data_IF_956876147923
#
_entry.id   IF_956876147923
#
_cell.length_a   1.000
_cell.length_b   1.000
_cell.length_c   1.000
_cell.angle_alpha   90.00
_cell.angle_beta   90.00
_cell.angle_gamma   90.00
#
_symmetry.space_group_name_H-M   'P 1'
#
loop_
_entity.id
_entity.type
_entity.pdbx_description
1 polymer ?
#
# COMPACT_ATOMS: atom_id res chain seq x y z
N UNK A 1 -8.98 7.06 -8.75
CA UNK A 1 -9.18 5.84 -7.69
C UNK A 1 -10.00 6.00 -6.32
N UNK A 2 -10.52 5.66 -5.83
CA UNK A 2 -11.38 5.54 -4.51
C UNK A 2 -10.27 5.55 -3.48
N UNK A 3 -10.50 5.47 -1.94
CA UNK A 3 -9.51 4.95 -0.74
C UNK A 3 -10.12 3.71 -1.18
N UNK A 4 -10.75 2.60 -1.10
CA UNK A 4 -11.00 0.98 -1.39
C UNK A 4 -10.33 0.48 -2.23
N UNK A 5 -10.32 1.28 -3.55
CA UNK A 5 -9.29 1.05 -4.79
C UNK A 5 -8.41 0.82 -4.48
N UNK A 6 -7.84 2.23 -4.12
CA UNK A 6 -6.21 2.22 -3.50
C UNK A 6 -5.28 1.23 -2.83
N UNK A 7 -5.97 0.61 -1.92
CA UNK A 7 -5.75 -0.37 -0.87
C UNK A 7 -6.46 -1.66 -1.34
N UNK A 8 -6.95 -1.94 -2.80
CA UNK A 8 -7.11 -3.23 -3.21
C UNK A 8 -6.43 -3.76 -4.55
N UNK A 9 -5.51 -2.85 -5.02
CA UNK A 9 -5.07 -2.54 -5.67
C UNK A 9 -2.94 -2.44 -5.35
N UNK A 10 -2.95 -2.07 -4.20
CA UNK A 10 -1.88 -2.13 -3.01
C UNK A 10 -1.84 -4.11 -2.48
N UNK A 11 -2.92 -4.03 -2.34
CA UNK A 11 -2.69 -5.63 -2.08
C UNK A 11 -2.81 -6.35 -3.11
N UNK A 12 -3.35 -6.26 -4.18
CA UNK A 12 -2.77 -7.00 -5.51
C UNK A 12 -1.47 -7.41 -5.37
N UNK A 13 -0.64 -5.87 -5.99
CA UNK A 13 0.37 -5.52 -5.68
C UNK A 13 1.41 -6.43 -4.73
N UNK A 14 1.37 -6.33 -3.56
CA UNK A 14 1.83 -6.97 -2.68
C UNK A 14 2.16 -8.29 -2.71
N UNK A 15 1.72 -9.34 -3.28
CA UNK A 15 1.44 -10.50 -3.84
C UNK A 15 1.67 -10.80 -5.27
N UNK A 16 2.63 -12.53 -5.51
CA UNK A 16 3.11 -12.26 -6.88
C UNK A 16 2.10 -13.73 -7.49
N UNK A 17 0.98 -13.75 -6.76
CA UNK A 17 -0.15 -14.43 -7.50
C UNK A 17 -1.01 -13.59 -7.65
N UNK A 18 -1.35 -12.38 -6.75
CA UNK A 18 -2.52 -11.38 -7.55
C UNK A 18 -2.15 -10.47 -8.27
N UNK A 19 -1.34 -9.95 -8.10
CA UNK A 19 -0.69 -8.93 -9.14
C UNK A 19 -0.92 -8.58 -10.31
N UNK A 20 -0.74 -9.90 -10.94
CA UNK A 20 -1.11 -10.34 -12.30
C UNK A 20 -2.65 -9.90 -12.99
N UNK A 21 -3.26 -9.88 -11.48
CA UNK A 21 -4.54 -9.26 -12.19
C UNK A 21 -4.93 -7.51 -11.93
N UNK A 22 -3.58 -7.23 -11.77
CA UNK A 22 -4.04 -5.33 -11.61
C UNK A 22 -4.29 -5.13 -13.23
N UNK A 23 -3.71 -5.29 -14.46
CA UNK A 23 -4.42 -4.86 -15.72
C UNK A 23 -6.16 -5.70 -15.84
N UNK A 24 -6.10 -6.23 -15.79
CA UNK A 24 -7.61 -6.81 -15.54
C UNK A 24 -8.27 -5.84 -14.72
N UNK A 25 -7.79 -5.81 -13.71
CA UNK A 25 -8.95 -5.19 -12.56
C UNK A 25 -9.34 -3.59 -13.32
N UNK A 26 -8.14 -2.91 -13.41
CA UNK A 26 -8.14 -1.55 -14.54
C UNK A 26 -9.09 -1.36 -15.60
N UNK A 27 -8.45 -2.63 -16.29
CA UNK A 27 -9.42 -2.68 -17.65
C UNK A 27 -10.69 -2.99 -17.20
N UNK A 28 -11.34 -3.65 -16.45
CA UNK A 28 -13.13 -3.65 -16.31
C UNK A 28 -13.10 -2.16 -15.48
N UNK A 29 -12.48 -1.66 -14.76
CA UNK A 29 -12.85 -0.37 -14.21
C UNK A 29 -12.99 0.69 -15.43
N UNK A 30 -11.99 0.39 -16.08
CA UNK A 30 -11.99 1.15 -17.65
C UNK A 30 -13.17 1.23 -18.49
N UNK A 31 -13.73 -0.20 -18.50
CA UNK A 31 -14.85 -0.68 -19.57
C UNK A 31 -15.81 -0.14 -18.91
N UNK A 32 -16.03 -0.63 -17.24
CA UNK A 32 -17.14 0.39 -16.43
C UNK A 32 -18.71 -0.22 -16.97
N UNK A 33 -19.30 -1.56 -17.19
CA UNK A 33 -20.18 -1.93 -18.24
C UNK A 33 -20.91 -2.29 -16.50
N UNK A 34 -22.21 -2.83 -16.98
CA UNK A 34 -22.99 -3.17 -15.69
C UNK A 34 -22.68 -4.82 -15.00
N UNK A 35 -21.89 -5.64 -15.95
CA UNK A 35 -21.27 -6.58 -15.30
C UNK A 35 -19.81 -6.22 -14.62
N UNK A 36 -18.70 -5.52 -14.90
CA UNK A 36 -17.68 -4.95 -14.36
C UNK A 36 -18.22 -4.12 -12.73
N UNK A 37 -18.90 -3.68 -13.08
CA UNK A 37 -19.66 -3.01 -11.76
C UNK A 37 -19.98 -3.76 -10.87
N UNK A 38 -20.87 -4.95 -11.36
CA UNK A 38 -21.20 -6.07 -10.16
C UNK A 38 -20.05 -7.05 -9.55
N UNK A 39 -19.18 -6.86 -10.79
CA UNK A 39 -17.92 -7.74 -10.21
C UNK A 39 -17.16 -6.96 -9.46
N UNK A 40 -16.74 -5.59 -9.69
CA UNK A 40 -15.89 -5.02 -8.49
C UNK A 40 -16.44 -4.84 -7.49
N UNK A 41 -18.22 -4.19 -7.34
CA UNK A 41 -18.83 -4.61 -5.96
C UNK A 41 -18.65 -5.64 -5.29
N UNK A 42 -18.76 -7.02 -5.72
CA UNK A 42 -18.81 -7.72 -4.97
C UNK A 42 -17.22 -8.60 -4.82
N UNK A 43 -16.20 -8.07 -5.38
CA UNK A 43 -14.88 -8.32 -4.86
C UNK A 43 -14.51 -7.48 -3.80
N UNK A 44 -14.89 -6.11 -3.97
CA UNK A 44 -14.78 -4.88 -2.84
C UNK A 44 -15.53 -4.67 -1.48
N UNK A 45 -16.54 -5.87 -1.55
CA UNK A 45 -17.29 -6.27 -0.79
C UNK A 45 -17.34 -7.23 0.33
N UNK A 46 -16.85 -8.46 -0.26
CA UNK A 46 -16.24 -9.69 0.05
C UNK A 46 -15.10 -8.81 0.97
N UNK A 47 -15.24 -9.02 2.55
CA UNK A 47 -13.99 -9.43 3.45
C UNK A 47 -13.39 -10.00 2.55
N UNK A 48 -12.31 -9.89 2.83
CA UNK A 48 -10.52 -10.51 2.69
C UNK A 48 -11.12 -11.71 3.79
N UNK A 49 -10.67 -13.23 3.52
CA UNK A 49 -10.55 -14.05 4.02
C UNK A 49 -10.11 -14.14 5.46
N UNK A 50 -11.02 -14.22 6.58
CA UNK A 50 -10.40 -13.77 8.18
C UNK A 50 -9.12 -14.15 7.96
N UNK A 51 -8.17 -13.33 8.41
CA UNK A 51 -6.47 -13.42 8.59
C UNK A 51 -6.60 -14.99 9.45
N UNK A 52 -5.28 -15.83 8.92
CA UNK A 52 -4.80 -16.00 10.59
C UNK A 52 -5.09 -15.60 11.30
N UNK A 53 -5.28 -16.68 12.79
CA UNK A 53 -5.52 -16.13 13.99
C UNK A 53 -4.52 -15.16 14.66
N UNK A 54 -4.83 -14.29 15.24
CA UNK A 54 -4.60 -13.34 15.51
C UNK A 54 -3.35 -13.42 16.97
N UNK A 55 -3.75 -14.73 17.17
CA UNK A 55 -3.39 -14.79 19.00
C UNK A 55 -2.04 -14.44 19.19
N UNK A 56 -0.98 -14.26 18.03
CA UNK A 56 0.55 -13.75 18.18
C UNK A 56 0.17 -12.10 17.76
N UNK A 57 -0.69 -11.29 16.63
CA UNK A 57 -0.39 -10.20 16.36
C UNK A 57 -1.18 -9.42 17.39
N UNK A 58 0.19 -8.50 18.16
CA UNK A 58 -0.17 -7.46 19.19
C UNK A 58 -0.17 -6.06 18.64
N UNK A 59 -1.20 -5.66 17.94
CA UNK A 59 -1.55 -3.89 17.73
C UNK A 59 -0.47 -3.26 18.28
N UNK A 60 -1.30 -3.34 19.42
CA UNK A 60 -0.29 -2.26 20.44
C UNK A 60 0.84 -2.35 20.39
N UNK A 61 1.26 -3.64 20.80
CA UNK A 61 2.82 -3.69 20.50
C UNK A 61 3.52 -2.99 19.60
N UNK A 62 3.34 -3.80 18.39
CA UNK A 62 3.68 -2.71 16.95
C UNK A 62 3.42 -1.20 16.78
N UNK A 63 2.50 -0.81 17.52
CA UNK A 63 2.56 0.65 17.26
C UNK A 63 2.70 0.94 18.57
N UNK A 64 3.51 0.57 19.77
CA UNK A 64 4.41 1.16 20.56
C UNK A 64 6.02 0.98 20.08
N UNK A 65 6.43 0.16 19.44
CA UNK A 65 7.91 0.09 18.45
C UNK A 65 7.24 0.66 17.17
N UNK A 66 6.00 1.42 16.66
CA UNK A 66 6.99 1.94 15.62
C UNK A 66 6.77 3.39 16.30
N UNK A 67 5.67 4.29 16.73
CA UNK A 67 5.95 5.02 17.71
C UNK A 67 7.07 5.73 18.28
N UNK A 68 7.69 5.06 18.77
CA UNK A 68 8.81 5.02 19.63
C UNK A 68 10.14 5.43 18.73
N UNK A 69 10.43 4.20 17.26
CA UNK A 69 11.77 4.23 17.01
C UNK A 69 11.74 4.23 15.33
N UNK A 70 10.40 4.55 15.03
CA UNK A 70 10.26 4.09 13.20
C UNK A 70 9.48 5.10 12.37
N UNK A 71 8.58 5.64 13.30
CA UNK A 71 7.71 6.83 13.03
C UNK A 71 8.61 8.00 12.59
N UNK A 72 8.77 8.68 11.57
CA UNK A 72 8.81 10.06 10.86
C UNK A 72 9.03 11.44 12.34
N UNK A 73 9.99 11.84 12.63
CA UNK A 73 10.11 12.79 13.57
C UNK A 73 10.88 13.97 13.44
N UNK A 74 9.75 15.43 12.47
CA UNK A 74 8.91 16.01 13.01
C UNK A 74 7.76 15.26 12.28
N UNK A 75 6.45 14.68 13.50
CA UNK A 75 5.39 13.67 12.46
C UNK A 75 4.93 15.03 11.82
N UNK A 76 4.72 13.89 10.31
CA UNK A 76 3.81 14.45 9.57
C UNK A 76 2.44 15.03 9.99
N UNK A 77 1.71 16.14 9.06
CA UNK A 77 0.76 16.47 9.10
C UNK A 77 -0.21 15.34 8.72
N UNK A 78 -1.63 15.45 9.33
CA UNK A 78 -2.46 14.56 8.53
C UNK A 78 -2.82 14.66 7.20
N UNK A 79 -2.80 15.85 6.53
CA UNK A 79 -2.97 16.36 5.28
C UNK A 79 -1.85 16.06 4.73
N UNK A 80 -0.36 15.95 4.99
CA UNK A 80 0.52 15.27 4.04
C UNK A 80 -0.02 14.24 3.95
N UNK A 81 0.22 13.52 4.85
CA UNK A 81 -0.24 12.06 4.97
C UNK A 81 -1.55 11.24 4.21
N UNK A 82 -2.19 12.19 3.75
CA UNK A 82 -3.29 11.92 2.85
C UNK A 82 -3.51 12.42 1.22
N UNK A 83 -2.39 13.56 1.29
CA UNK A 83 -2.24 14.02 -0.08
C UNK A 83 -0.93 12.85 -0.45
N UNK A 84 -0.34 12.03 -0.05
CA UNK A 84 0.85 11.20 -0.42
C UNK A 84 0.28 9.98 -0.53
N UNK A 85 -0.66 9.65 0.12
CA UNK A 85 -1.95 8.23 -0.29
C UNK A 85 -2.77 8.75 -1.38
N UNK A 86 -3.91 9.66 -1.85
CA UNK A 86 -4.01 10.43 -2.90
C UNK A 86 -2.83 10.39 -4.52
N UNK A 87 -1.91 10.97 -3.97
CA UNK A 87 -0.99 10.91 -5.26
C UNK A 87 -0.75 9.86 -5.77
N UNK A 88 -0.61 8.29 -4.92
CA UNK A 88 -0.34 7.14 -5.32
C UNK A 88 -1.73 6.12 -6.14
N UNK A 89 -2.08 5.42 -7.42
CA UNK A 89 -2.92 4.10 -7.48
C UNK A 89 -2.92 3.59 -6.18
N UNK A 90 -1.69 3.40 -6.08
CA UNK A 90 -2.04 1.73 -4.87
C UNK A 90 -1.45 2.59 -3.89
N UNK A 91 -1.73 2.24 -2.66
CA UNK A 91 -1.42 2.95 -1.39
C UNK A 91 -2.25 2.39 0.03
N UNK A 92 -1.84 2.01 0.98
CA UNK A 92 -1.90 1.37 2.20
C UNK A 92 -2.40 2.65 3.31
N UNK A 93 -2.03 3.24 3.00
CA UNK A 93 -1.73 4.57 4.46
C UNK A 93 -3.12 4.80 4.64
N UNK A 94 -3.28 4.85 6.07
CA UNK A 94 -4.71 5.04 6.85
C UNK A 94 -4.08 6.54 7.43
N UNK A 95 -4.66 7.70 7.65
CA UNK A 95 -4.82 9.10 8.08
C UNK A 95 -4.73 9.30 9.41
N UNK A 96 -5.48 8.22 10.09
CA UNK A 96 -5.14 7.96 11.44
C UNK A 96 -4.33 8.11 12.27
N UNK A 97 -3.14 6.96 11.40
CA UNK A 97 -1.75 7.07 11.94
C UNK A 97 -1.03 8.36 12.66
N UNK A 98 -1.51 9.23 12.46
CA UNK A 98 -0.82 10.72 13.04
C UNK A 98 -1.66 10.89 14.36
N UNK A 99 -2.86 10.51 14.20
CA UNK A 99 -4.00 10.57 15.60
C UNK A 99 -2.89 9.79 16.67
N UNK A 100 -2.81 8.42 16.19
CA UNK A 100 -2.63 7.48 17.25
C UNK A 100 -1.03 7.56 17.27
N UNK A 101 -0.37 8.27 16.79
CA UNK A 101 1.24 8.76 17.45
C UNK A 101 0.71 9.76 17.96
N UNK A 102 0.01 11.08 18.32
CA UNK A 102 0.01 11.83 19.14
C UNK A 102 -0.18 11.61 20.41
N UNK A 103 -1.35 10.34 20.22
CA UNK A 103 -1.99 9.54 21.78
C UNK A 103 -0.92 8.79 21.84
N UNK A 104 -0.21 7.83 21.44
CA UNK A 104 0.96 6.71 22.45
C UNK A 104 2.15 7.75 22.95
N UNK A 105 2.21 8.82 21.80
CA UNK A 105 4.01 9.80 22.17
C UNK A 105 3.73 11.02 23.34
N UNK A 106 2.84 11.04 23.69
CA UNK A 106 1.86 12.74 24.04
C UNK A 106 2.94 13.56 23.57
N UNK A 107 2.70 13.28 22.36
CA UNK A 107 3.73 14.60 21.36
C UNK A 107 3.16 16.14 21.62
N UNK A 108 4.07 17.14 22.00
CA UNK A 108 3.77 18.50 21.64
C UNK A 108 3.80 19.06 20.77
N UNK A 109 4.08 18.36 19.49
CA UNK A 109 4.07 19.37 18.13
C UNK A 109 2.99 19.68 17.78
N UNK A 110 2.94 20.71 16.51
CA UNK A 110 2.28 21.62 16.06
C UNK A 110 0.72 20.59 15.54
N UNK A 111 1.20 19.63 15.07
CA UNK A 111 0.41 18.59 14.23
C UNK A 111 -0.22 17.66 15.45
N UNK A 112 0.26 17.76 16.84
CA UNK A 112 -0.70 17.35 17.88
C UNK A 112 -1.41 17.43 18.78
N UNK A 113 -1.23 19.32 18.06
CA UNK A 113 -2.10 20.03 19.47
C UNK A 113 -3.79 19.52 19.26
N UNK A 114 -4.14 19.35 18.39
CA UNK A 114 -5.67 18.96 18.50
C UNK A 114 -5.81 18.03 19.64
N UNK A 115 -5.12 17.45 20.12
CA UNK A 115 -5.05 15.62 21.00
C UNK A 115 -4.56 16.25 22.76
N UNK A 116 -3.76 17.09 22.82
CA UNK A 116 -3.03 17.09 23.89
C UNK A 116 -3.76 17.15 25.09
N UNK A 117 -4.96 17.59 25.15
CA UNK A 117 -5.62 17.59 26.36
C UNK A 117 -6.33 16.61 26.69
N UNK A 118 -6.33 15.28 26.32
CA UNK A 118 -6.69 14.02 26.45
C UNK A 118 -5.69 13.47 27.36
N UNK A 119 -4.70 14.20 28.18
CA UNK A 119 -4.41 13.47 29.40
C UNK A 119 -3.96 11.99 29.62
N UNK A 120 -3.59 11.33 28.30
CA UNK A 120 -3.17 10.11 28.04
C UNK A 120 -1.65 9.66 28.14
N UNK A 121 -1.26 9.11 29.65
CA UNK A 121 -0.13 8.39 29.55
C UNK A 121 0.76 7.74 28.84
N UNK A 122 1.65 8.68 28.01
CA UNK A 122 2.55 8.04 26.85
C UNK A 122 2.78 6.19 26.83
N UNK A 123 2.69 5.70 25.66
CA UNK A 123 2.08 4.15 25.52
C UNK A 123 3.95 4.42 24.66
N UNK A 124 4.92 4.95 24.85
CA UNK A 124 6.01 4.47 24.22
C UNK A 124 7.11 3.90 25.17
N UNK A 125 8.73 3.79 24.91
CA UNK A 125 9.78 3.79 25.58
C UNK A 125 10.67 4.78 24.75
N UNK A 126 11.46 4.94 26.15
CA UNK A 126 12.69 5.68 25.28
C UNK A 126 13.51 5.13 24.57
N UNK A 127 14.06 5.22 23.43
CA UNK A 127 15.34 4.74 22.21
C UNK A 127 16.26 4.19 23.06
N UNK A 128 16.90 3.17 23.19
CA UNK A 128 18.17 3.42 23.70
C UNK A 128 19.27 4.08 23.26
N UNK A 129 20.78 3.61 23.27
CA UNK A 129 22.32 4.16 22.64
C UNK A 129 22.09 3.83 21.09
N UNK A 130 21.43 2.98 21.05
CA UNK A 130 21.58 2.51 19.60
C UNK A 130 20.66 3.48 18.47
N UNK A 131 19.48 3.45 18.95
CA UNK A 131 18.19 4.45 18.03
C UNK A 131 19.04 5.68 17.32
N UNK A 132 18.86 5.54 16.06
CA UNK A 132 18.89 6.58 14.95
C UNK A 132 20.45 6.60 14.25
N UNK A 133 20.94 5.33 14.93
CA UNK A 133 22.67 4.72 14.42
C UNK A 133 22.31 3.55 13.43
N UNK A 134 23.37 3.62 12.09
CA UNK A 134 23.48 1.95 11.42
C UNK A 134 24.15 1.70 12.58
N UNK A 135 24.02 0.50 12.39
CA UNK A 135 25.16 -0.81 12.39
C UNK A 135 26.67 -0.53 11.92
N UNK A 136 27.46 -0.68 12.48
CA UNK A 136 28.77 -1.25 11.95
C UNK A 136 28.65 -3.15 12.42
N UNK A 137 29.35 -3.24 10.61
CA UNK A 137 29.89 -4.62 10.55
C UNK A 137 30.90 -4.82 11.57
N UNK A 138 30.52 -6.15 12.51
CA UNK A 138 31.73 -6.27 13.50
C UNK A 138 33.22 -7.43 12.84
N UNK A 139 34.14 -7.57 13.05
CA UNK A 139 35.15 -8.35 12.44
C UNK A 139 35.08 -9.43 12.45
N UNK A 140 34.92 -10.28 11.53
CA UNK A 140 34.52 -11.81 11.37
C UNK A 140 32.86 -11.90 11.03
N UNK A 141 32.40 -11.15 10.77
CA UNK A 141 30.89 -11.26 10.66
C UNK A 141 30.77 -10.50 9.16
N UNK A 142 30.09 -11.19 8.52
CA UNK A 142 29.29 -10.63 7.29
C UNK A 142 28.00 -10.69 7.19
N UNK A 143 27.09 -9.30 6.18
CA UNK A 143 26.00 -8.74 6.04
C UNK A 143 24.79 -9.79 4.98
N UNK A 144 23.94 -10.05 4.43
CA UNK A 144 23.22 -10.44 3.69
C UNK A 144 21.58 -9.63 4.06
N UNK A 145 21.56 -8.71 2.78
CA UNK A 145 20.49 -8.27 2.88
C UNK A 145 19.74 -8.69 1.56
N UNK A 146 18.42 -8.79 1.67
CA UNK A 146 17.43 -8.80 0.42
C UNK A 146 16.05 -8.06 0.51
N UNK A 147 16.32 -7.13 -1.09
CA UNK A 147 15.14 -6.46 -1.27
C UNK A 147 14.33 -6.72 -3.01
N UNK A 148 13.10 -6.30 -2.53
CA UNK A 148 12.04 -6.40 -3.76
C UNK A 148 12.09 -4.72 -4.59
N UNK A 149 12.08 -4.70 -5.82
CA UNK A 149 12.15 -3.38 -6.31
C UNK A 149 10.93 -2.96 -6.71
N UNK A 150 9.82 -4.01 -6.42
CA UNK A 150 8.37 -3.52 -6.12
C UNK A 150 7.73 -3.77 -5.09
N UNK A 151 8.52 -3.92 -3.85
CA UNK A 151 8.07 -3.83 -2.89
C UNK A 151 7.47 -2.42 -2.51
N UNK A 152 6.13 -2.37 -2.15
CA UNK A 152 5.23 -0.95 -1.65
C UNK A 152 5.65 -0.91 -0.48
N UNK A 153 5.82 -1.43 0.39
CA UNK A 153 5.40 -1.38 2.14
C UNK A 153 6.90 -0.83 2.69
N UNK A 154 8.10 -1.20 1.88
CA UNK A 154 9.60 -1.41 2.10
C UNK A 154 10.07 -1.09 1.17
N UNK A 155 10.53 0.40 0.41
CA UNK A 155 10.85 0.62 -0.61
C UNK A 155 12.62 0.19 -0.84
N UNK A 156 12.78 -0.10 -1.83
CA UNK A 156 14.19 -1.03 -1.80
C UNK A 156 15.32 0.31 -1.87
N UNK A 157 14.71 1.48 -1.80
CA UNK A 157 15.35 3.20 -2.09
C UNK A 157 16.25 3.20 -0.31
N UNK A 158 15.36 2.21 0.48
CA UNK A 158 15.55 2.20 1.73
C UNK A 158 16.78 1.56 2.72
N UNK A 159 15.96 0.05 1.88
CA UNK A 159 17.37 -1.05 2.22
C UNK A 159 18.66 -0.54 1.11
N UNK A 160 18.77 0.14 0.05
CA UNK A 160 20.13 0.89 -0.61
C UNK A 160 20.94 1.92 0.34
N UNK A 161 19.92 2.60 1.36
CA UNK A 161 20.49 3.40 1.85
C UNK A 161 20.71 3.29 3.20
N UNK A 162 20.36 2.15 3.40
CA UNK A 162 20.74 1.36 5.14
C UNK A 162 21.84 0.51 4.23
N UNK A 163 22.50 -0.02 3.83
CA UNK A 163 23.45 -0.73 3.37
C UNK A 163 24.54 -0.09 3.12
N UNK A 164 24.10 1.65 2.19
CA UNK A 164 25.52 2.03 1.90
C UNK A 164 26.03 2.79 3.37
N UNK A 165 25.18 2.96 4.70
CA UNK A 165 25.35 3.80 5.41
C UNK A 165 25.58 2.77 6.98
N UNK A 166 25.37 1.54 6.42
CA UNK A 166 26.55 0.57 7.05
C UNK A 166 27.77 0.21 7.12
N UNK A 167 28.75 0.37 8.23
CA UNK A 167 30.56 1.07 8.24
C UNK A 167 30.96 -0.78 8.21
N UNK A 168 31.65 -1.13 7.09
CA UNK A 168 32.37 -2.18 6.94
C UNK A 168 32.08 -2.72 5.45
N UNK A 169 32.42 -3.54 4.94
CA UNK A 169 32.29 -3.92 3.07
C UNK A 169 32.13 -5.57 3.15
N UNK A 170 32.17 -6.25 4.51
CA UNK A 170 31.87 -7.56 4.04
C UNK A 170 29.95 -7.72 4.47
N UNK A 171 29.41 -7.18 3.40
CA UNK A 171 27.81 -6.70 3.07
C UNK A 171 27.57 -7.06 1.23
N UNK A 172 26.16 -7.80 1.55
CA UNK A 172 25.63 -8.03 -0.39
C UNK A 172 24.45 -7.65 0.03
N UNK A 173 24.01 -7.05 -0.93
CA UNK A 173 22.56 -6.53 -0.87
C UNK A 173 21.74 -7.35 -2.58
N UNK A 174 21.31 -7.94 -2.41
CA UNK A 174 20.83 -9.46 -3.10
C UNK A 174 19.41 -8.44 -3.70
N UNK A 175 19.02 -7.91 -4.84
CA UNK A 175 17.87 -6.89 -5.01
C UNK A 175 17.25 -7.75 -6.33
N UNK A 176 16.09 -8.00 -6.41
CA UNK A 176 14.94 -9.02 -6.97
C UNK A 176 14.35 -8.14 -7.52
N UNK A 177 14.48 -7.82 -9.21
CA UNK A 177 14.12 -6.70 -10.01
C UNK A 177 12.39 -6.64 -9.89
N UNK A 178 11.65 -7.68 -9.54
CA UNK A 178 9.97 -7.97 -9.70
C UNK A 178 10.03 -8.03 -8.37
N UNK A 179 10.81 -8.66 -7.36
CA UNK A 179 10.16 -8.72 -6.01
C UNK A 179 9.74 -7.73 -5.66
N UNK A 180 8.65 -8.16 -4.46
CA UNK A 180 7.34 -7.57 -3.78
C UNK A 180 7.85 -7.53 -2.16
N UNK A 181 6.99 -7.15 -1.67
CA UNK A 181 7.38 -7.21 -0.01
C UNK A 181 7.62 -8.90 0.61
N UNK A 182 8.08 -9.04 1.60
CA UNK A 182 8.62 -10.23 1.91
C UNK A 182 9.69 -11.42 1.01
N UNK A 183 10.54 -10.78 0.17
CA UNK A 183 11.44 -11.63 -1.09
C UNK A 183 11.46 -12.89 -0.73
N UNK A 184 11.86 -13.24 0.81
CA UNK A 184 11.91 -14.96 0.87
C UNK A 184 10.47 -15.76 0.43
N UNK A 185 9.50 -15.37 0.86
CA UNK A 185 8.52 -16.17 0.40
C UNK A 185 7.74 -15.53 -1.06
N UNK A 186 8.34 -14.33 -1.54
CA UNK A 186 7.74 -13.98 -2.91
C UNK A 186 8.36 -13.66 -4.31
N UNK A 187 9.09 -14.43 -4.08
CA UNK A 187 10.35 -14.92 -5.61
C UNK A 187 10.23 -16.35 -6.02
N UNK A 188 8.96 -16.70 -6.56
CA UNK A 188 9.11 -18.39 -6.68
C UNK A 188 9.70 -18.14 -8.39
N UNK A 189 9.96 -19.53 -8.64
CA UNK A 189 10.27 -19.34 -10.03
C UNK A 189 9.92 -20.23 -11.22
N UNK A 190 10.35 -19.85 -12.28
CA UNK A 190 9.71 -20.29 -13.05
C UNK A 190 9.41 -21.35 -13.51
N UNK A 191 10.18 -22.26 -13.47
CA UNK A 191 10.46 -23.63 -13.86
C UNK A 191 9.84 -24.87 -13.00
N UNK A 192 10.04 -24.25 -11.67
CA UNK A 192 8.70 -24.54 -11.28
C UNK A 192 8.26 -24.46 -9.87
N UNK A 193 6.94 -24.50 -9.73
CA UNK A 193 5.97 -23.70 -8.66
C UNK A 193 5.93 -24.03 -7.46
N UNK A 194 6.65 -25.56 -7.59
CA UNK A 194 6.65 -26.26 -6.20
C UNK A 194 7.91 -25.88 -5.52
N UNK A 195 9.68 -25.18 -5.80
CA UNK A 195 10.38 -25.65 -5.70
C UNK A 195 10.73 -24.25 -4.73
N UNK A 196 11.37 -24.14 -3.75
CA UNK A 196 11.31 -22.82 -2.42
C UNK A 196 11.77 -22.00 -3.75
N UNK A 197 11.59 -21.07 -3.15
CA UNK A 197 11.27 -19.26 -3.39
C UNK A 197 12.98 -19.02 -3.28
N UNK A 198 13.43 -18.11 -4.74
CA UNK A 198 14.91 -17.46 -4.85
C UNK A 198 15.59 -17.15 -3.52
N UNK A 199 14.59 -15.94 -2.83
CA UNK A 199 14.57 -15.82 -1.66
C UNK A 199 15.36 -16.61 -0.46
N UNK A 200 14.53 -17.69 -0.67
CA UNK A 200 14.33 -18.61 0.70
C UNK A 200 16.41 -19.46 -0.03
N UNK A 201 16.30 -19.64 -1.43
CA UNK A 201 17.74 -20.42 -1.85
C UNK A 201 18.91 -20.02 -1.20
N UNK A 202 18.95 -17.83 -1.53
CA UNK A 202 19.89 -17.23 -1.44
C UNK A 202 20.23 -17.15 0.24
N UNK A 203 19.28 -16.88 0.66
CA UNK A 203 19.57 -17.17 2.47
C UNK A 203 19.81 -18.67 2.75
N UNK A 204 19.82 -19.65 2.01
CA UNK A 204 20.14 -21.30 2.78
C UNK A 204 21.14 -21.50 2.42
N UNK A 205 21.87 -20.88 1.25
CA UNK A 205 23.39 -20.95 0.39
C UNK A 205 23.73 -19.56 1.97
N UNK A 206 23.75 -18.93 2.01
CA UNK A 206 24.43 -17.98 3.54
C UNK A 206 24.43 -18.69 4.15
N UNK A 207 23.78 -19.10 4.82
CA UNK A 207 23.90 -19.69 6.18
C UNK A 207 24.51 -21.19 5.48
N UNK A 208 24.61 -21.87 4.64
CA UNK A 208 25.19 -22.86 4.60
C UNK A 208 27.29 -22.65 4.01
N UNK A 209 27.34 -21.54 3.54
CA UNK A 209 28.86 -21.01 3.44
C UNK A 209 28.69 -20.34 4.65
N UNK A 210 28.73 -20.70 5.84
CA UNK A 210 28.70 -20.03 7.03
C UNK A 210 28.96 -18.69 7.14
N UNK A 211 28.09 -17.73 6.27
CA UNK A 211 28.51 -16.23 5.93
C UNK A 211 29.18 -15.99 4.88
N UNK A 212 29.74 -16.86 3.75
CA UNK A 212 31.24 -16.52 3.14
C UNK A 212 29.79 -15.84 1.82
N UNK A 213 29.83 -14.55 1.73
CA UNK A 213 29.18 -13.60 1.11
C UNK A 213 29.20 -14.31 -0.81
N UNK A 214 30.75 -14.72 -1.32
CA UNK A 214 31.37 -15.25 -2.54
C UNK A 214 31.05 -16.49 -2.92
N UNK A 215 30.45 -17.21 -1.88
CA UNK A 215 29.98 -18.79 -2.15
C UNK A 215 28.33 -18.89 -2.10
N UNK A 216 27.52 -17.66 -2.00
CA UNK A 216 26.54 -17.68 -2.48
C UNK A 216 26.09 -17.76 -3.46
N UNK A 217 25.48 -19.47 -4.21
CA UNK A 217 24.57 -19.47 -5.36
C UNK A 217 23.60 -18.58 -5.64
N UNK A 218 24.04 -17.29 -6.99
CA UNK A 218 22.65 -16.44 -7.18
C UNK A 218 21.96 -16.66 -8.43
N UNK A 219 22.20 -17.92 -8.71
CA UNK A 219 21.95 -18.46 -10.54
C UNK A 219 20.43 -18.82 -10.00
N UNK A 220 19.46 -18.57 -9.17
CA UNK A 220 18.20 -18.68 -8.81
C UNK A 220 17.52 -17.15 -9.48
N UNK A 221 17.91 -16.36 -9.35
CA UNK A 221 18.26 -15.24 -9.60
C UNK A 221 17.50 -14.90 -11.20
N UNK A 222 18.14 -15.71 -11.77
CA UNK A 222 17.74 -15.78 -13.54
C UNK A 222 16.22 -16.66 -13.90
N UNK A 223 15.77 -17.49 -12.90
CA UNK A 223 14.35 -18.36 -12.90
C UNK A 223 13.73 -17.38 -12.01
N UNK A 224 13.82 -16.54 -11.16
CA UNK A 224 12.67 -15.55 -10.82
C UNK A 224 11.76 -15.44 -11.51
N UNK A 225 10.57 -15.65 -11.18
CA UNK A 225 9.26 -15.99 -12.15
C UNK A 225 9.39 -14.00 -12.76
N UNK A 226 9.07 -14.01 -13.97
CA UNK A 226 8.87 -12.58 -14.29
C UNK A 226 7.60 -11.81 -14.04
N UNK A 227 7.90 -10.65 -14.01
CA UNK A 227 6.15 -10.22 -14.61
C UNK A 227 5.25 -10.98 -15.55
N UNK A 228 4.00 -11.58 -15.33
CA UNK A 228 3.23 -12.40 -15.98
C UNK A 228 1.57 -11.93 -15.63
N UNK A 229 1.11 -11.29 -16.74
CA UNK A 229 -0.25 -10.89 -16.79
C UNK A 229 -0.97 -11.83 -17.36
N UNK A 230 -0.90 -13.64 -17.67
CA UNK A 230 -1.46 -14.45 -17.92
C UNK A 230 -2.22 -15.05 -16.64
N UNK A 231 -3.33 -14.78 -16.72
CA UNK A 231 -4.52 -15.68 -15.42
C UNK A 231 -5.23 -16.74 -16.04
N UNK A 232 -4.50 -18.07 -15.15
CA UNK A 232 -5.58 -19.00 -15.27
C UNK A 232 -7.13 -18.95 -15.14
N UNK A 233 -8.07 -19.36 -15.54
CA UNK A 233 -9.52 -19.20 -15.29
C UNK A 233 -9.68 -20.03 -13.62
N UNK A 234 -8.81 -21.41 -13.61
CA UNK A 234 -9.24 -21.88 -12.04
C UNK A 234 -8.19 -20.64 -11.44
N UNK A 235 -7.37 -19.99 -11.42
CA UNK A 235 -6.91 -19.02 -10.34
C UNK A 235 -7.68 -17.61 -10.01
N UNK A 236 -8.64 -17.29 -11.58
CA UNK A 236 -9.37 -16.11 -11.11
C UNK A 236 -10.82 -16.85 -10.36
N UNK A 237 -11.28 -17.96 -10.31
CA UNK A 237 -12.47 -18.89 -9.94
C UNK A 237 -11.56 -18.85 -8.15
N UNK A 238 -10.84 -19.47 -8.28
CA UNK A 238 -9.94 -19.41 -6.41
C UNK A 238 -9.69 -18.01 -6.03
N UNK A 239 -8.96 -17.02 -6.39
CA UNK A 239 -8.62 -15.78 -5.81
C UNK A 239 -9.99 -15.12 -5.94
N UNK A 240 -11.00 -14.56 -6.96
CA UNK A 240 -12.23 -14.00 -6.85
C UNK A 240 -13.83 -14.70 -7.16
N UNK A 241 -13.67 -15.80 -7.14
CA UNK A 241 -14.69 -16.36 -7.58
C UNK A 241 -14.98 -15.95 -9.06
N UNK A 242 -14.36 -15.68 -9.81
CA UNK A 242 -15.03 -15.40 -11.29
C UNK A 242 -14.80 -16.67 -12.01
N UNK A 243 -16.42 -17.36 -12.43
CA UNK A 243 -16.14 -18.21 -13.74
C UNK A 243 -16.16 -17.25 -14.96
N UNK A 244 -15.53 -18.26 -16.40
CA UNK A 244 -15.14 -17.45 -17.79
C UNK A 244 -14.56 -17.04 -17.57
N UNK A 245 -13.29 -16.66 -16.79
CA UNK A 245 -11.95 -15.92 -16.47
C UNK A 245 -12.01 -14.55 -15.89
N UNK A 246 -10.03 -13.81 -15.92
CA UNK A 246 -10.01 -12.92 -15.17
C UNK A 246 -11.47 -11.53 -15.87
N UNK A 247 -11.03 -11.53 -16.93
CA UNK A 247 -11.49 -10.24 -17.84
C UNK A 247 -13.33 -10.56 -17.97
N UNK A 248 -13.54 -11.07 -18.08
CA UNK A 248 -14.89 -11.75 -18.81
C UNK A 248 -15.87 -12.66 -17.95
N UNK A 249 -15.47 -13.29 -17.21
CA UNK A 249 -15.77 -14.07 -16.57
C UNK A 249 -16.89 -13.10 -15.56
N UNK A 250 -17.84 -14.18 -14.70
CA UNK A 250 -19.08 -13.55 -13.84
C UNK A 250 -18.60 -14.22 -12.72
N UNK A 251 -19.41 -13.61 -11.36
CA UNK A 251 -19.09 -13.84 -10.18
C UNK A 251 -20.54 -15.30 -9.98
N UNK A 252 -19.44 -16.52 -9.77
CA UNK A 252 -19.75 -17.63 -9.76
C UNK A 252 -20.98 -17.82 -8.19
N UNK A 253 -20.66 -17.61 -7.53
CA UNK A 253 -21.33 -17.63 -6.46
C UNK A 253 -21.48 -16.17 -5.62
N UNK A 254 -23.04 -15.76 -6.19
CA UNK A 254 -23.58 -14.98 -6.45
C UNK A 254 -23.60 -14.39 -4.33
N UNK A 255 -23.59 -13.47 -3.96
CA UNK A 255 -23.85 -13.30 -2.74
C UNK A 255 -25.02 -13.34 -2.48
N UNK A 256 -26.45 -14.91 -1.76
CA UNK A 256 -26.74 -14.58 -1.29
C UNK A 256 -27.49 -13.95 -0.40
N UNK A 257 -28.28 -12.96 -0.38
CA UNK A 257 -28.47 -11.71 0.62
C UNK A 257 -28.03 -10.25 0.44
N UNK A 258 -27.59 -9.99 -1.08
CA UNK A 258 -27.12 -8.32 -1.10
C UNK A 258 -28.48 -7.80 -1.06
N UNK A 259 -29.65 -8.27 -0.83
CA UNK A 259 -30.94 -7.45 -0.65
C UNK A 259 -30.96 -6.75 0.50
N UNK A 260 -30.41 -6.82 1.70
CA UNK A 260 -30.77 -6.50 2.96
C UNK A 260 -29.30 -5.46 3.39
N UNK A 261 -28.70 -5.27 2.81
CA UNK A 261 -27.54 -4.37 3.70
C UNK A 261 -28.24 -2.91 3.64
N UNK A 262 -28.80 -2.72 4.77
CA UNK A 262 -29.34 -1.34 4.84
C UNK A 262 -28.17 -0.76 5.05
N UNK A 263 -27.34 0.31 4.64
CA UNK A 263 -26.41 1.29 4.52
C UNK A 263 -26.19 2.38 5.85
N UNK A 264 -27.41 2.28 7.08
CA UNK A 264 -27.48 2.75 8.04
C UNK A 264 -27.06 2.18 9.15
N UNK A 265 -26.56 1.05 9.27
CA UNK A 265 -26.07 0.31 10.36
C UNK A 265 -24.63 0.77 10.52
N UNK A 266 -23.81 0.87 9.31
CA UNK A 266 -22.30 1.04 9.42
C UNK A 266 -22.56 2.70 9.64
N UNK A 267 -23.40 3.44 9.46
CA UNK A 267 -23.23 4.69 9.65
C UNK A 267 -23.29 5.21 10.85
N UNK A 268 -23.62 4.23 11.55
CA UNK A 268 -24.28 4.61 13.27
C UNK A 268 -22.67 4.22 14.27
N UNK A 269 -21.74 3.55 13.97
CA UNK A 269 -20.40 3.36 14.58
C UNK A 269 -19.72 4.40 14.13
N UNK A 270 -19.69 4.73 12.74
CA UNK A 270 -18.90 5.57 12.02
C UNK A 270 -19.32 7.36 12.77
N UNK A 271 -20.41 7.74 13.00
CA UNK A 271 -21.42 8.55 13.11
C UNK A 271 -21.06 9.59 14.27
N UNK A 272 -20.01 8.39 15.27
CA UNK A 272 -19.56 9.03 16.92
C UNK A 272 -18.58 9.36 16.66
N UNK A 273 -17.60 8.81 15.56
CA UNK A 273 -16.65 9.62 15.39
C UNK A 273 -16.55 10.52 14.43
N UNK A 274 -17.22 10.60 13.30
CA UNK A 274 -17.29 11.99 12.60
C UNK A 274 -17.98 13.44 13.39
N UNK A 275 -18.69 13.13 13.90
CA UNK A 275 -19.34 14.18 14.68
C UNK A 275 -18.04 15.37 15.77
N UNK A 276 -17.73 14.48 15.81
CA UNK A 276 -16.14 15.72 16.09
C UNK A 276 -15.38 16.52 15.86
N UNK A 277 -16.08 17.49 15.22
CA UNK A 277 -15.67 18.88 14.28
C UNK A 277 -14.93 18.48 13.16
N UNK A 278 -15.71 19.74 12.27
CA UNK A 278 -15.16 20.42 11.34
C UNK A 278 -14.96 19.40 9.90
N UNK A 279 -16.04 18.95 9.45
CA UNK A 279 -16.26 17.73 8.21
C UNK A 279 -17.54 18.35 7.74
N UNK A 280 -17.73 19.20 7.31
CA UNK A 280 -18.68 19.86 5.90
C UNK A 280 -18.10 19.56 4.99
N UNK A 281 -16.70 19.33 4.48
CA UNK A 281 -15.45 19.85 3.07
C UNK A 281 -15.69 17.81 2.84
N UNK A 282 -15.80 17.24 3.78
CA UNK A 282 -15.73 15.74 3.52
C UNK A 282 -16.51 14.59 3.22
N UNK A 283 -18.55 15.08 3.27
CA UNK A 283 -19.45 14.43 3.01
C UNK A 283 -19.26 14.01 1.54
N UNK A 284 -19.12 15.25 0.70
CA UNK A 284 -19.42 14.82 -0.88
C UNK A 284 -18.13 13.61 -1.23
N UNK A 285 -17.11 13.63 -0.93
CA UNK A 285 -15.95 12.71 -1.52
C UNK A 285 -16.18 11.39 -1.02
N UNK A 286 -16.62 10.97 -0.23
CA UNK A 286 -17.18 9.51 0.09
C UNK A 286 -18.72 8.59 -0.61
N UNK A 287 -18.81 9.63 -1.88
CA UNK A 287 -19.64 8.42 -2.74
C UNK A 287 -18.48 7.27 -3.53
N UNK A 288 -18.56 6.44 -2.75
CA UNK A 288 -17.47 4.76 -2.97
C UNK A 288 -18.00 4.31 -4.88
N UNK A 289 -18.70 4.38 -5.19
CA UNK A 289 -18.62 4.65 -6.56
C UNK A 289 -18.98 5.11 -8.02
N UNK A 290 -19.62 6.36 -7.53
CA UNK A 290 -20.16 6.88 -8.89
C UNK A 290 -19.32 7.59 -9.25
N UNK A 291 -18.21 8.17 -8.67
CA UNK A 291 -17.06 8.83 -9.68
C UNK A 291 -15.69 7.51 -10.13
N UNK A 292 -15.84 6.76 -9.81
CA UNK A 292 -14.99 5.43 -10.19
C UNK A 292 -14.96 5.34 -11.94
N UNK A 293 -15.99 5.61 -12.21
CA UNK A 293 -16.98 5.15 -13.81
C UNK A 293 -17.36 6.72 -14.35
N UNK A 294 -16.91 7.76 -14.37
CA UNK A 294 -16.81 9.03 -14.74
C UNK A 294 -15.89 9.69 -15.46
N UNK A 295 -14.83 8.42 -15.54
CA UNK A 295 -13.97 9.07 -16.29
C UNK A 295 -14.29 10.15 -17.38
N UNK A 296 -13.81 11.36 -17.44
CA UNK A 296 -14.28 12.24 -18.11
C UNK A 296 -13.19 12.48 -19.34
N UNK A 297 -13.24 11.80 -20.13
CA UNK A 297 -12.72 12.44 -21.69
C UNK A 297 -12.27 13.47 -21.37
N UNK A 298 -10.63 13.86 -21.80
CA UNK A 298 -9.62 14.77 -22.07
C UNK A 298 -10.47 14.95 -23.52
N UNK A 299 -11.39 15.99 -23.79
CA UNK A 299 -11.51 16.82 -25.00
C UNK A 299 -11.57 17.93 -24.19
N UNK A 300 -10.51 19.00 -25.14
CA UNK A 300 -9.83 20.18 -25.49
C UNK A 300 -10.72 20.10 -27.34
N UNK A 301 -10.70 21.69 -27.90
CA UNK A 301 -11.39 22.71 -27.40
C UNK A 301 -12.51 23.20 -28.51
N UNK A 302 -13.50 23.55 -27.80
CA UNK A 302 -14.03 24.74 -28.77
C UNK A 302 -14.83 25.81 -28.44
N UNK A 303 -14.17 27.06 -28.92
CA UNK A 303 -15.11 28.35 -29.50
C UNK A 303 -16.49 28.59 -28.79
N UNK A 304 -15.99 29.87 -28.07
CA UNK A 304 -17.12 31.01 -28.36
C UNK A 304 -18.00 31.38 -29.17
N UNK A 305 -19.33 31.62 -29.19
CA UNK A 305 -19.68 33.24 -29.67
C UNK A 305 -20.40 34.38 -28.14
N UNK A 306 -19.86 35.30 -28.49
CA UNK A 306 -20.38 36.48 -28.49
C UNK A 306 -22.13 36.88 -27.23
N UNK A 307 -22.18 37.81 -27.01
CA UNK A 307 -22.04 38.83 -27.13
C UNK A 307 -22.62 39.62 -25.58
N UNK A 308 -21.78 41.13 -24.97
CA UNK A 308 -21.76 42.58 -25.87
C UNK A 308 -21.10 43.14 -25.46
N UNK A 309 -20.38 43.94 -25.72
CA UNK A 309 -20.02 45.70 -25.42
C UNK A 309 -20.00 46.15 -23.94
N UNK A 310 -19.31 46.27 -23.27
CA UNK A 310 -19.42 48.12 -23.20
C UNK A 310 -18.06 48.54 -22.72
N UNK A 311 -17.50 49.89 -23.56
CA UNK A 311 -15.97 50.27 -23.17
C UNK A 311 -15.84 50.84 -21.92
N UNK A 312 -14.87 50.81 -21.16
CA UNK A 312 -14.28 52.16 -21.42
C UNK A 312 -12.49 52.22 -20.61
N UNK A 313 -11.64 52.56 -21.29
CA UNK A 313 -9.99 52.82 -21.59
C UNK A 313 -10.21 52.85 -19.87
N UNK A 314 -8.88 52.70 -19.80
CA UNK A 314 -7.32 53.31 -19.39
C UNK A 314 -5.68 52.94 -19.47
N UNK A 315 -5.24 53.12 -20.15
CA UNK A 315 -3.30 53.49 -20.42
C UNK A 315 -3.07 53.40 -18.42
N UNK A 316 -2.07 52.84 -18.45
CA UNK A 316 -0.52 52.56 -18.71
C UNK A 316 0.75 52.07 -17.97
N UNK A 317 1.46 51.31 -18.67
CA UNK A 317 2.79 51.34 -17.95
C UNK A 317 3.10 50.33 -16.66
N UNK A 318 3.97 49.71 -16.76
CA UNK A 318 5.31 49.06 -16.42
C UNK A 318 6.00 49.50 -14.96
N UNK A 319 6.25 48.99 -14.45
CA UNK A 319 7.22 48.48 -13.78
C UNK A 319 6.99 47.38 -13.16
#
# INVERSE_FOLDING_TARGET
PSIKLRQFFFKLLGRYDRRKFIPTFAARLERCNAQDKDVMTSILTKNDPAGPSEGLNSKLLQDTIVYSEVWQVPTPSMEDIVQQFFASPMALNDPDKVGCYCLFTGSNSSECAPLVDMNVPPWTYTPDKYFNKTAAIPIGVSVLGLTGNLDPLTPSKHARRHFKNMKGDNKKLVEFPVGVHGVIGNTPLSDNHTDPHCGLLVVADFLRASGALDAINLTCMDKVQPLNFDIPDALALELFDLDGGAMDGKIHTPAQDAKDYNLTVVGLGLNALLKHSKAKATRGKYAVYEDACTGSALDEPEKSPHSQEKETSASASAS
#
